data_IF_550147692099
#
_entry.id   IF_550147692099
#
_cell.length_a   1.000
_cell.length_b   1.000
_cell.length_c   1.000
_cell.angle_alpha   90.00
_cell.angle_beta   90.00
_cell.angle_gamma   90.00
#
_symmetry.space_group_name_H-M   'P 1'
#
loop_
_entity.id
_entity.type
_entity.pdbx_description
1 polymer ?
#
# COMPACT_ATOMS: atom_id res chain seq x y z
N UNK A 1 -18.53 -19.15 2.20
CA UNK A 1 -19.70 -18.34 2.66
C UNK A 1 -19.97 -18.25 3.99
N UNK A 2 -20.19 -18.79 4.63
CA UNK A 2 -20.45 -19.07 6.19
C UNK A 2 -19.41 -18.11 6.85
N UNK A 3 -18.27 -18.11 6.59
CA UNK A 3 -16.89 -17.10 7.34
C UNK A 3 -17.74 -15.57 6.99
N UNK A 4 -18.12 -15.49 5.71
CA UNK A 4 -18.40 -14.48 5.23
C UNK A 4 -20.08 -13.44 5.92
N UNK A 5 -20.39 -14.41 6.24
CA UNK A 5 -22.17 -13.97 7.15
C UNK A 5 -22.08 -13.54 8.09
N UNK A 6 -21.08 -14.68 9.01
CA UNK A 6 -20.57 -14.15 10.66
C UNK A 6 -19.77 -12.96 10.65
N UNK A 7 -18.76 -12.55 9.59
CA UNK A 7 -18.27 -11.22 9.84
C UNK A 7 -19.35 -10.20 9.74
N UNK A 8 -19.84 -10.37 8.50
CA UNK A 8 -20.78 -9.26 8.15
C UNK A 8 -21.83 -9.14 9.53
N UNK A 9 -22.13 -10.03 9.91
CA UNK A 9 -23.11 -9.96 11.65
C UNK A 9 -22.57 -9.53 12.79
N UNK A 10 -20.87 -9.97 12.85
CA UNK A 10 -20.00 -8.89 13.86
C UNK A 10 -19.80 -7.87 13.35
N UNK A 11 -19.60 -6.80 12.47
CA UNK A 11 -18.89 -6.09 12.09
C UNK A 11 -20.43 -4.86 12.70
N UNK A 12 -21.63 -5.43 11.81
CA UNK A 12 -23.27 -4.91 12.59
C UNK A 12 -23.40 -4.61 13.29
N UNK A 13 -23.23 -5.71 14.27
CA UNK A 13 -23.21 -5.70 15.95
C UNK A 13 -22.60 -5.32 16.80
N UNK A 14 -21.34 -4.77 16.29
CA UNK A 14 -19.53 -3.90 16.77
C UNK A 14 -20.36 -2.54 16.13
N UNK A 15 -21.18 -1.87 14.98
CA UNK A 15 -21.72 -0.65 15.06
C UNK A 15 -22.75 -0.23 15.75
N UNK A 16 -23.44 -1.09 16.14
CA UNK A 16 -25.08 -1.15 16.56
C UNK A 16 -24.41 -0.94 18.00
N UNK A 17 -23.21 -1.22 18.73
CA UNK A 17 -23.09 -1.21 20.16
C UNK A 17 -22.21 0.21 20.11
N UNK A 18 -20.88 0.67 19.44
CA UNK A 18 -19.82 1.28 19.05
C UNK A 18 -20.08 2.57 18.42
N UNK A 19 -21.24 2.78 17.45
CA UNK A 19 -21.47 3.79 16.64
C UNK A 19 -20.04 4.04 15.73
N UNK A 20 -19.33 3.32 15.81
CA UNK A 20 -18.43 3.68 14.41
C UNK A 20 -17.56 1.91 13.86
N UNK A 21 -17.24 1.89 12.73
CA UNK A 21 -17.20 0.49 12.61
C UNK A 21 -15.48 -0.38 13.46
N UNK A 22 -15.45 -1.17 13.39
CA UNK A 22 -14.25 -2.04 14.08
C UNK A 22 -13.09 -1.71 12.98
N UNK A 23 -12.02 -0.86 14.02
CA UNK A 23 -10.92 -0.57 13.20
C UNK A 23 -9.81 -1.67 12.56
N UNK A 24 -9.66 -1.92 11.13
CA UNK A 24 -9.61 -3.01 10.96
C UNK A 24 -8.04 -3.26 11.14
N UNK A 25 -7.86 -4.46 12.41
CA UNK A 25 -6.45 -5.22 12.57
C UNK A 25 -5.63 -6.09 11.44
N UNK A 26 -4.76 -6.91 12.07
CA UNK A 26 -4.07 -7.18 10.71
C UNK A 26 -5.15 -8.43 10.92
N UNK A 27 -5.61 -9.58 12.23
CA UNK A 27 -6.67 -10.47 11.69
C UNK A 27 -7.68 -10.12 10.30
N UNK A 28 -7.91 -9.45 10.12
CA UNK A 28 -8.58 -9.11 8.63
C UNK A 28 -7.88 -9.28 7.49
N UNK A 29 -6.28 -9.03 7.52
CA UNK A 29 -5.84 -9.18 6.60
C UNK A 29 -5.38 -10.91 6.37
N UNK A 30 -5.44 -11.70 5.31
CA UNK A 30 -5.14 -13.12 5.36
C UNK A 30 -3.71 -12.72 4.43
N UNK A 31 -2.55 -13.00 5.17
CA UNK A 31 -1.38 -12.93 4.28
C UNK A 31 -0.90 -14.08 3.50
N UNK A 32 -0.25 -13.64 2.67
CA UNK A 32 0.13 -15.05 1.20
C UNK A 32 1.62 -14.17 1.07
N UNK A 33 2.20 -14.72 0.01
CA UNK A 33 3.40 -15.15 -0.48
C UNK A 33 4.62 -13.11 -0.27
N UNK A 34 5.02 -13.30 -0.16
CA UNK A 34 6.48 -12.25 -0.24
C UNK A 34 6.17 -11.43 -2.05
N UNK A 35 6.12 -10.58 -2.28
CA UNK A 35 6.31 -9.89 -3.26
C UNK A 35 7.38 -9.05 -3.41
N UNK A 36 7.79 -8.60 -2.15
CA UNK A 36 9.24 -7.40 -2.56
C UNK A 36 9.91 -7.36 -1.04
N UNK A 37 10.89 -7.10 -0.99
CA UNK A 37 11.94 -6.75 0.32
C UNK A 37 12.44 -5.58 0.03
N UNK A 38 12.29 -4.31 0.65
CA UNK A 38 13.40 -3.23 0.56
C UNK A 38 14.18 -3.41 1.94
N UNK A 39 14.93 -2.07 2.55
CA UNK A 39 15.64 -2.01 3.30
C UNK A 39 15.32 -2.28 4.73
N UNK A 40 14.13 -1.48 5.03
CA UNK A 40 13.36 -1.71 6.26
C UNK A 40 11.81 -2.41 6.28
N UNK A 41 11.86 -2.96 5.37
CA UNK A 41 10.43 -3.68 5.13
C UNK A 41 10.31 -4.66 4.19
N UNK A 42 9.28 -6.04 4.43
CA UNK A 42 8.60 -7.04 3.48
C UNK A 42 7.37 -6.20 3.34
N UNK A 43 6.90 -6.59 1.96
CA UNK A 43 5.91 -6.64 0.91
C UNK A 43 5.50 -8.23 0.82
N UNK A 44 3.97 -8.55 1.33
CA UNK A 44 3.06 -9.73 0.96
C UNK A 44 2.43 -8.87 0.10
N UNK A 45 1.76 -10.29 -0.30
CA UNK A 45 0.12 -10.28 -1.12
C UNK A 45 -0.26 -10.55 -0.13
N UNK A 46 -1.97 -9.73 0.56
CA UNK A 46 -2.79 -10.08 1.46
C UNK A 46 -4.29 -10.44 0.49
N UNK A 47 -4.91 -10.83 1.57
CA UNK A 47 -6.03 -11.05 1.45
C UNK A 47 -7.03 -9.98 2.72
N UNK A 48 -7.80 -9.04 2.10
CA UNK A 48 -8.71 -8.62 3.16
C UNK A 48 -10.11 -9.04 2.99
N UNK A 49 -9.64 -10.11 4.45
CA UNK A 49 -11.05 -10.80 4.67
C UNK A 49 -12.95 -10.77 4.59
N UNK A 50 -12.93 -9.28 4.54
CA UNK A 50 -14.47 -8.68 4.70
C UNK A 50 -14.61 -8.09 3.23
N UNK A 51 -13.69 -8.07 2.59
CA UNK A 51 -14.18 -7.06 1.14
C UNK A 51 -13.96 -8.81 0.38
N UNK A 52 -13.13 -9.38 0.31
CA UNK A 52 -12.61 -10.23 -0.79
C UNK A 52 -11.27 -9.44 -1.69
N UNK A 53 -11.01 -8.41 -0.98
CA UNK A 53 -9.78 -7.77 -1.86
C UNK A 53 -8.30 -7.98 -1.87
N UNK A 54 -7.64 -8.19 -2.47
CA UNK A 54 -6.27 -8.99 -2.73
C UNK A 54 -5.69 -7.21 -2.86
N UNK A 55 -4.58 -7.56 -1.75
CA UNK A 55 -3.97 -5.97 -1.61
C UNK A 55 -2.31 -6.60 -1.36
N UNK A 56 -1.68 -5.54 -1.09
CA UNK A 56 -0.26 -5.10 -0.92
C UNK A 56 -0.05 -4.74 0.83
N UNK A 57 0.32 -5.67 1.39
CA UNK A 57 0.85 -5.45 2.80
C UNK A 57 2.00 -5.16 3.07
N UNK A 58 2.50 -4.35 2.98
CA UNK A 58 3.98 -3.61 3.73
C UNK A 58 4.29 -3.42 5.41
N UNK A 59 5.34 -4.26 5.64
CA UNK A 59 5.12 -4.02 7.09
C UNK A 59 6.65 -3.84 7.45
N UNK A 60 6.55 -3.32 8.54
CA UNK A 60 8.19 -2.96 8.92
C UNK A 60 8.46 -2.94 10.68
N UNK A 61 9.45 -4.17 10.41
CA UNK A 61 9.63 -3.79 12.22
C UNK A 61 10.28 -2.80 13.22
N UNK A 62 9.28 -2.59 14.34
CA UNK A 62 9.19 -1.64 15.21
C UNK A 62 10.94 -1.73 15.63
N UNK A 63 11.15 -2.50 16.00
CA UNK A 63 12.79 -2.64 16.90
C UNK A 63 13.98 -2.38 15.73
N UNK A 64 13.77 -2.91 14.33
CA UNK A 64 14.33 -2.37 13.18
C UNK A 64 14.12 -0.81 13.34
N UNK A 65 13.22 -0.11 13.08
CA UNK A 65 13.29 1.33 13.44
C UNK A 65 13.52 2.17 14.75
N UNK A 66 13.91 1.37 15.37
CA UNK A 66 14.36 2.30 16.89
C UNK A 66 15.46 3.61 16.99
N UNK A 67 15.58 3.89 15.51
CA UNK A 67 16.37 5.41 15.14
C UNK A 67 14.95 6.31 15.00
N UNK A 68 14.52 6.99 16.04
CA UNK A 68 13.76 7.50 15.83
C UNK A 68 13.45 8.63 14.88
N UNK A 69 14.61 8.83 13.65
CA UNK A 69 14.11 9.51 12.27
C UNK A 69 13.63 8.51 11.23
N UNK A 70 14.07 6.78 11.40
CA UNK A 70 13.59 6.46 10.52
C UNK A 70 12.18 6.03 10.75
N UNK A 71 11.80 5.70 11.93
CA UNK A 71 10.09 5.95 12.03
C UNK A 71 8.89 7.23 11.78
N UNK A 72 9.64 8.49 12.21
CA UNK A 72 9.12 9.52 11.51
C UNK A 72 9.05 9.81 10.53
N UNK A 73 10.11 9.18 9.68
CA UNK A 73 10.60 9.39 8.18
C UNK A 73 9.28 8.27 7.08
N UNK A 74 8.83 7.06 8.06
CA UNK A 74 8.01 6.01 7.35
C UNK A 74 6.54 6.54 7.90
N UNK A 75 6.35 7.08 8.92
CA UNK A 75 5.40 7.78 9.33
C UNK A 75 4.41 8.76 8.64
N UNK A 76 5.48 10.16 8.24
CA UNK A 76 5.35 10.85 7.30
C UNK A 76 5.07 10.57 6.06
N UNK A 77 6.03 9.80 5.49
CA UNK A 77 5.75 9.99 3.86
C UNK A 77 4.72 8.94 4.15
N UNK A 78 4.42 8.06 4.52
CA UNK A 78 2.45 7.60 4.42
C UNK A 78 1.71 8.11 4.76
N UNK A 79 1.79 8.97 5.63
CA UNK A 79 0.86 10.07 5.65
C UNK A 79 0.61 11.10 4.06
N UNK A 80 1.94 11.68 3.74
CA UNK A 80 1.51 12.13 2.99
C UNK A 80 1.06 11.23 1.76
N UNK A 81 1.70 10.08 1.52
CA UNK A 81 1.11 9.54 0.35
C UNK A 81 -0.50 9.04 0.53
N UNK A 82 -1.13 9.10 1.93
CA UNK A 82 -2.45 8.52 1.82
C UNK A 82 -3.82 9.84 1.57
N UNK A 83 -2.89 11.05 1.38
CA UNK A 83 -3.86 12.04 0.23
C UNK A 83 -3.61 12.44 -0.91
N UNK A 84 -2.68 11.24 -1.71
CA UNK A 84 -2.46 11.51 -3.23
C UNK A 84 -4.11 10.29 -3.48
N UNK A 85 -4.55 10.71 -4.05
CA UNK A 85 -5.26 9.84 -5.13
C UNK A 85 -5.46 10.21 -6.85
N UNK A 86 -4.78 9.63 -7.61
CA UNK A 86 -4.55 9.31 -8.61
C UNK A 86 -4.38 8.33 -9.20
N UNK A 87 -4.93 7.71 -10.07
CA UNK A 87 -4.91 6.34 -11.11
C UNK A 87 -3.32 6.14 -11.42
N UNK A 88 -2.78 6.57 -11.59
CA UNK A 88 -0.84 6.53 -11.66
C UNK A 88 -0.06 6.60 -10.64
N UNK A 89 -1.05 6.85 -9.28
CA UNK A 89 0.10 6.67 -8.27
C UNK A 89 -0.21 6.00 -7.20
N UNK A 90 0.21 4.38 -6.81
CA UNK A 90 -0.71 3.39 -5.75
C UNK A 90 -1.00 4.13 -4.95
N UNK A 91 -2.14 3.82 -4.37
CA UNK A 91 -3.22 4.29 -3.17
C UNK A 91 -2.97 3.55 -2.03
N UNK A 92 -2.84 4.02 -0.82
CA UNK A 92 -2.72 3.53 0.51
C UNK A 92 -4.17 3.31 0.89
N UNK A 93 -4.05 2.22 1.25
CA UNK A 93 -6.22 1.97 1.93
C UNK A 93 -5.63 2.29 3.10
N UNK A 94 -5.22 1.57 4.37
CA UNK A 94 -4.70 1.86 5.48
C UNK A 94 -3.84 1.58 5.97
N UNK A 95 -3.60 2.40 7.56
CA UNK A 95 -2.31 1.66 8.06
C UNK A 95 -2.80 2.22 9.75
N UNK A 96 -2.14 0.40 10.00
CA UNK A 96 -1.92 0.60 11.50
C UNK A 96 -1.13 -0.62 12.03
N UNK A 97 -1.16 -0.54 12.92
CA UNK A 97 0.46 -0.75 13.71
C UNK A 97 0.12 -1.44 15.07
N UNK A 98 0.78 -2.74 15.39
CA UNK A 98 0.88 -3.33 16.77
C UNK A 98 1.70 -3.46 17.15
N UNK A 99 2.37 -4.09 18.63
CA UNK A 99 3.19 -4.01 19.34
C UNK A 99 4.98 -4.14 18.54
N UNK A 100 4.21 -4.96 17.38
CA UNK A 100 6.25 -5.32 16.72
C UNK A 100 5.86 -4.53 15.51
N UNK A 101 5.07 -4.04 14.86
CA UNK A 101 4.90 -3.87 13.63
C UNK A 101 4.49 -2.88 13.17
N UNK A 102 4.69 -1.92 11.80
CA UNK A 102 3.89 -1.29 11.30
C UNK A 102 3.57 -1.87 10.18
N UNK A 103 2.32 -1.59 10.02
CA UNK A 103 1.46 -2.30 8.74
C UNK A 103 1.11 -1.02 7.75
N UNK A 104 1.77 -0.79 6.53
CA UNK A 104 0.72 -0.40 5.38
C UNK A 104 -0.04 -1.09 4.52
N UNK A 105 -1.07 -1.16 4.12
CA UNK A 105 -2.20 -1.45 3.50
C UNK A 105 -2.39 -0.63 1.88
N UNK A 106 -1.82 -1.17 0.58
CA UNK A 106 -2.07 -0.76 -0.16
C UNK A 106 -2.84 -1.54 -1.44
N UNK A 107 -2.80 -0.60 -2.51
CA UNK A 107 -3.68 -1.47 -3.75
C UNK A 107 -2.47 -2.19 -4.38
N UNK A 108 -3.23 -3.62 -4.71
CA UNK A 108 -1.74 -4.71 -5.14
C UNK A 108 -1.98 -4.72 -6.70
N UNK A 109 -0.78 -3.97 -6.89
CA UNK A 109 -0.49 -3.96 -8.71
C UNK A 109 -0.09 -5.25 -9.36
N UNK A 110 -0.97 -6.02 -10.06
CA UNK A 110 -0.42 -6.66 -10.97
C UNK A 110 0.04 -6.94 -11.79
N UNK A 111 1.22 -7.79 -12.48
CA UNK A 111 2.40 -7.34 -13.56
C UNK A 111 3.62 -6.86 -13.30
N UNK A 112 4.06 -6.82 -12.29
CA UNK A 112 5.37 -6.45 -12.10
C UNK A 112 5.88 -5.08 -12.37
N UNK A 113 6.93 -4.72 -12.00
CA UNK A 113 8.21 -3.54 -12.54
C UNK A 113 8.12 -3.06 -13.59
N UNK A 114 8.30 -1.96 -13.87
CA UNK A 114 8.70 -0.89 -15.68
C UNK A 114 9.78 -1.68 -15.65
N UNK A 115 11.22 -1.90 -14.89
CA UNK A 115 12.38 -1.70 -15.11
C UNK A 115 12.38 -3.65 -15.96
N UNK A 116 11.49 -4.70 -15.26
CA UNK A 116 11.83 -5.78 -15.80
C UNK A 116 10.64 -5.82 -16.95
N UNK A 117 10.02 -4.94 -17.29
CA UNK A 117 8.77 -5.16 -18.16
C UNK A 117 10.13 -3.81 -19.41
N UNK A 118 10.44 -3.22 -18.96
CA UNK A 118 11.64 -3.08 -20.17
C UNK A 118 12.53 -4.01 -20.87
N UNK A 119 12.99 -4.80 -19.45
CA UNK A 119 13.95 -5.34 -19.52
C UNK A 119 13.88 -6.90 -20.30
N UNK A 120 12.40 -7.26 -20.05
CA UNK A 120 12.12 -8.48 -20.95
C UNK A 120 12.10 -8.44 -22.53
N UNK A 121 11.52 -6.70 -22.68
CA UNK A 121 11.48 -6.56 -24.56
C UNK A 121 12.56 -5.68 -24.92
N UNK A 122 13.31 -5.99 -24.16
CA UNK A 122 14.74 -5.05 -24.47
C UNK A 122 14.95 -3.58 -25.05
N UNK A 123 13.79 -3.48 -26.18
CA UNK A 123 13.36 -2.25 -26.14
C UNK A 123 12.04 -1.79 -26.32
N UNK A 124 11.73 -0.71 -25.93
CA UNK A 124 9.61 -0.28 -26.06
C UNK A 124 9.65 0.62 -27.57
N UNK A 125 8.68 0.66 -28.29
CA UNK A 125 8.13 1.02 -29.47
C UNK A 125 7.55 2.30 -28.54
N UNK A 126 8.06 3.97 -29.48
CA UNK A 126 7.84 5.15 -28.91
C UNK A 126 6.49 5.76 -28.53
N UNK A 127 5.52 4.63 -29.16
CA UNK A 127 3.84 4.72 -28.68
C UNK A 127 3.72 4.30 -27.68
N UNK A 128 4.41 2.60 -27.03
CA UNK A 128 4.57 2.21 -25.99
C UNK A 128 5.02 3.30 -25.02
N UNK A 129 6.41 3.68 -25.27
CA UNK A 129 7.19 5.04 -24.57
C UNK A 129 6.65 6.09 -24.26
N UNK A 130 5.75 6.76 -25.50
CA UNK A 130 5.13 7.86 -24.80
C UNK A 130 4.22 7.26 -23.55
N UNK A 131 2.99 6.21 -23.96
CA UNK A 131 2.26 6.50 -23.24
C UNK A 131 2.57 5.89 -21.52
N UNK A 132 3.32 5.24 -21.29
CA UNK A 132 4.28 4.90 -20.00
C UNK A 132 4.78 6.45 -19.61
N UNK A 133 5.40 6.92 -20.49
CA UNK A 133 5.66 8.90 -19.85
C UNK A 133 4.92 9.37 -19.33
N UNK A 134 4.09 9.45 -20.10
CA UNK A 134 2.22 10.16 -19.73
C UNK A 134 2.05 9.99 -18.71
N UNK A 135 1.70 9.04 -18.02
CA UNK A 135 1.37 8.84 -16.93
C UNK A 135 2.30 8.71 -15.64
N UNK A 136 3.65 8.42 -16.02
CA UNK A 136 4.72 8.89 -15.12
C UNK A 136 4.86 10.35 -14.60
N UNK A 137 4.49 11.31 -15.74
CA UNK A 137 4.41 12.55 -15.79
C UNK A 137 3.29 13.06 -15.00
N UNK A 138 1.55 12.31 -15.31
CA UNK A 138 0.44 13.39 -14.70
C UNK A 138 0.87 12.57 -13.74
N UNK A 139 1.29 11.35 -12.54
CA UNK A 139 1.34 11.21 -11.46
C UNK A 139 2.42 11.99 -10.88
N UNK A 140 3.14 12.17 -11.34
CA UNK A 140 4.71 13.46 -10.86
C UNK A 140 3.78 14.83 -10.70
N UNK A 141 3.20 15.56 -11.95
CA UNK A 141 2.26 16.73 -11.86
C UNK A 141 0.91 17.10 -10.59
N UNK A 142 0.87 15.59 -10.47
CA UNK A 142 -0.25 15.58 -9.35
C UNK A 142 -0.09 15.65 -8.19
N UNK A 143 1.48 14.93 -7.32
CA UNK A 143 2.25 15.02 -6.28
C UNK A 143 3.04 16.50 -6.02
N UNK A 144 3.11 17.33 -7.31
CA UNK A 144 3.70 18.33 -7.29
C UNK A 144 2.74 19.73 -6.86
N UNK A 145 1.00 19.48 -7.53
CA UNK A 145 0.23 20.18 -7.21
C UNK A 145 -0.29 19.88 -6.04
N UNK A 146 0.26 19.07 -4.91
CA UNK A 146 0.08 19.12 -3.49
C UNK A 146 0.75 19.63 -2.95
N UNK A 147 1.68 20.39 -3.26
CA UNK A 147 3.22 20.97 -2.62
C UNK A 147 3.74 19.92 -2.20
N UNK A 148 3.68 18.78 -2.57
CA UNK A 148 4.91 17.57 -2.20
C UNK A 148 5.70 17.29 -3.52
N UNK A 149 6.85 17.15 -2.97
CA UNK A 149 8.10 16.73 -3.78
C UNK A 149 8.94 15.46 -3.79
N UNK A 150 9.49 14.78 -4.34
CA UNK A 150 9.87 13.93 -4.30
C UNK A 150 11.39 14.17 -4.23
N UNK A 151 11.87 13.67 -3.06
CA UNK A 151 13.21 13.37 -3.04
C UNK A 151 13.53 11.91 -3.80
N UNK A 152 14.34 11.72 -4.51
CA UNK A 152 15.15 10.83 -5.18
C UNK A 152 16.06 10.48 -4.11
N UNK A 153 16.30 9.95 -2.92
CA UNK A 153 17.12 9.16 -2.33
C UNK A 153 17.77 8.47 -2.99
N UNK A 154 19.30 8.81 -3.54
CA UNK A 154 20.20 7.47 -4.06
C UNK A 154 20.76 6.71 -2.84
#
# INVERSE_FOLDING_TARGET
>A
MEQSIQLSKYIKNYYKKHKTYPHTKIYFYKYGRLIGQGAFGKVNIGLNVLSGRIVAVKSFIKDDLKNSENMAKILYETNLMRKLNHPNITKILETFEDDKYIFIIMEYINGGNLFSFVKKRRKLSEKISKFLFRQIILGIQHIHSKKLYIEILN
#
